data_IF_823139838912
#
_entry.id   IF_823139838912
#
_cell.length_a   1.000
_cell.length_b   1.000
_cell.length_c   1.000
_cell.angle_alpha   90.00
_cell.angle_beta   90.00
_cell.angle_gamma   90.00
#
_symmetry.space_group_name_H-M   'P 1'
#
loop_
_entity.id
_entity.type
_entity.pdbx_description
1 polymer ?
#
# COMPACT_ATOMS: atom_id res chain seq x y z
N UNK A 1 86.64 -22.20 12.37
CA UNK A 1 86.73 -23.06 11.10
C UNK A 1 85.56 -23.85 11.83
N UNK A 2 84.02 -23.55 11.59
CA UNK A 2 83.19 -24.66 10.94
C UNK A 2 82.05 -23.98 10.26
N UNK A 3 82.27 -23.69 9.17
CA UNK A 3 80.91 -23.58 8.70
C UNK A 3 79.45 -24.15 8.74
N UNK A 4 78.63 -24.13 9.09
CA UNK A 4 77.26 -24.88 9.26
C UNK A 4 76.65 -24.30 8.12
N UNK A 5 76.21 -25.23 7.23
CA UNK A 5 75.85 -24.55 5.97
C UNK A 5 74.10 -25.02 6.32
N UNK A 6 73.13 -23.98 6.06
CA UNK A 6 71.59 -23.87 6.58
C UNK A 6 71.10 -24.63 5.41
N UNK A 7 70.85 -25.65 5.20
CA UNK A 7 70.11 -26.22 4.38
C UNK A 7 68.70 -25.74 3.94
N UNK A 8 68.32 -25.12 2.93
CA UNK A 8 66.58 -24.42 2.47
C UNK A 8 66.20 -25.84 2.35
N UNK A 9 64.76 -25.72 3.20
CA UNK A 9 63.62 -27.03 3.32
C UNK A 9 62.89 -26.56 1.63
N UNK A 10 63.05 -28.48 1.46
CA UNK A 10 63.08 -28.30 0.00
C UNK A 10 61.02 -28.76 0.04
N UNK A 11 60.36 -28.00 -1.10
CA UNK A 11 59.31 -27.57 -1.17
C UNK A 11 58.91 -28.76 -1.42
N UNK A 12 57.98 -29.55 -0.94
CA UNK A 12 57.12 -31.48 -1.07
C UNK A 12 56.37 -30.92 -1.87
N UNK A 13 55.88 -30.51 -3.30
CA UNK A 13 54.93 -30.94 -4.03
C UNK A 13 53.82 -31.71 -3.99
N UNK A 14 52.70 -31.11 -3.64
CA UNK A 14 51.53 -32.15 -3.68
C UNK A 14 51.44 -33.50 -4.15
N UNK A 15 51.14 -34.33 -3.48
CA UNK A 15 51.40 -35.86 -4.54
C UNK A 15 49.75 -36.04 -4.91
N UNK A 16 49.59 -36.76 -6.29
CA UNK A 16 48.80 -36.62 -7.19
C UNK A 16 47.19 -36.85 -6.30
N UNK A 17 47.36 -37.76 -5.41
CA UNK A 17 45.76 -37.94 -4.56
C UNK A 17 45.44 -37.22 -3.61
N UNK A 18 46.90 -35.91 -2.99
CA UNK A 18 46.21 -34.86 -2.38
C UNK A 18 45.67 -34.31 -3.19
N UNK A 19 45.88 -33.98 -4.73
CA UNK A 19 46.15 -32.27 -5.64
C UNK A 19 44.44 -33.19 -5.90
N UNK A 20 43.98 -34.15 -6.26
CA UNK A 20 42.93 -34.91 -6.52
C UNK A 20 41.38 -34.72 -6.01
N UNK A 21 42.26 -35.04 -3.70
CA UNK A 21 41.59 -34.91 -2.91
C UNK A 21 40.72 -33.33 -2.80
N UNK A 22 42.12 -32.26 -3.25
CA UNK A 22 41.58 -30.54 -3.16
C UNK A 22 41.21 -30.17 -3.98
N UNK A 23 40.30 -31.06 -5.34
CA UNK A 23 39.84 -30.78 -6.62
C UNK A 23 38.64 -31.23 -5.87
N UNK A 24 38.76 -32.18 -5.66
CA UNK A 24 37.40 -32.60 -5.27
C UNK A 24 36.28 -31.93 -4.23
N UNK A 25 37.21 -31.43 -2.78
CA UNK A 25 36.66 -30.51 -2.23
C UNK A 25 36.29 -29.13 -2.43
N UNK A 26 37.52 -28.66 -3.52
CA UNK A 26 36.57 -27.44 -4.15
C UNK A 26 35.19 -27.52 -4.85
N UNK A 27 35.64 -28.65 -5.85
CA UNK A 27 34.20 -28.96 -6.66
C UNK A 27 32.81 -29.02 -6.11
N UNK A 28 32.93 -29.98 -4.52
CA UNK A 28 31.87 -29.73 -3.54
C UNK A 28 31.13 -29.08 -2.94
N UNK A 29 32.35 -27.80 -2.53
CA UNK A 29 32.45 -26.37 -2.15
C UNK A 29 31.30 -25.59 -2.85
N UNK A 30 32.13 -25.73 -4.44
CA UNK A 30 31.58 -24.91 -5.29
C UNK A 30 29.82 -25.16 -5.62
N UNK A 31 29.95 -26.68 -5.78
CA UNK A 31 28.44 -26.89 -6.07
C UNK A 31 27.65 -26.75 -4.86
N UNK A 32 28.17 -26.77 -3.57
CA UNK A 32 27.21 -26.25 -2.49
C UNK A 32 26.97 -25.16 -2.53
N UNK A 33 28.21 -24.14 -2.43
CA UNK A 33 27.56 -23.14 -2.74
C UNK A 33 26.72 -22.24 -3.60
N UNK A 34 26.57 -22.81 -4.57
CA UNK A 34 26.00 -22.73 -6.10
C UNK A 34 24.71 -23.25 -5.72
N UNK A 35 24.35 -24.53 -4.91
CA UNK A 35 22.68 -24.69 -4.81
C UNK A 35 22.50 -23.47 -3.38
N UNK A 36 23.32 -23.28 -2.58
CA UNK A 36 22.66 -22.19 -1.47
C UNK A 36 22.26 -21.03 -2.00
N UNK A 37 23.12 -20.53 -3.00
CA UNK A 37 23.31 -18.80 -4.16
C UNK A 37 21.34 -19.55 -4.41
N UNK A 38 21.48 -20.66 -5.45
CA UNK A 38 20.25 -20.81 -5.95
C UNK A 38 18.82 -20.52 -5.41
N UNK A 39 18.97 -21.45 -4.11
CA UNK A 39 18.13 -21.27 -2.82
C UNK A 39 17.77 -20.41 -2.32
N UNK A 40 18.61 -19.66 -2.18
CA UNK A 40 18.25 -18.04 -1.77
C UNK A 40 17.90 -17.01 -2.81
N UNK A 41 17.87 -16.87 -3.62
CA UNK A 41 17.86 -16.29 -5.18
C UNK A 41 16.37 -16.39 -5.14
N UNK A 42 16.20 -17.90 -5.49
CA UNK A 42 14.52 -18.24 -5.42
C UNK A 42 13.65 -17.78 -4.02
N UNK A 43 13.80 -17.74 -3.38
CA UNK A 43 13.07 -17.34 -2.05
C UNK A 43 12.81 -15.88 -2.28
N UNK A 44 14.11 -14.99 -3.06
CA UNK A 44 14.08 -13.85 -3.59
C UNK A 44 13.45 -13.17 -4.59
N UNK A 45 12.73 -13.65 -5.08
CA UNK A 45 11.99 -13.78 -6.13
C UNK A 45 10.34 -13.80 -6.76
N UNK A 46 9.61 -14.19 -5.02
CA UNK A 46 8.07 -14.42 -5.00
C UNK A 46 8.37 -13.65 -3.93
N UNK A 47 7.54 -12.23 -4.34
CA UNK A 47 6.48 -11.76 -3.37
C UNK A 47 7.73 -10.31 -2.93
N UNK A 48 8.04 -9.48 -3.62
CA UNK A 48 8.52 -8.36 -3.36
C UNK A 48 8.24 -7.53 -4.12
N UNK A 49 7.78 -7.01 -5.06
CA UNK A 49 7.25 -5.58 -5.77
C UNK A 49 6.01 -5.53 -5.78
N UNK A 50 4.79 -6.47 -5.69
CA UNK A 50 3.45 -6.01 -4.83
C UNK A 50 3.38 -5.53 -3.49
N UNK A 51 3.93 -6.71 -2.61
CA UNK A 51 3.40 -6.05 -1.32
C UNK A 51 3.72 -5.19 -0.78
N UNK A 52 4.89 -4.78 -1.36
CA UNK A 52 5.88 -3.32 -1.05
C UNK A 52 4.87 -1.83 -1.40
N UNK A 53 4.07 -2.70 -2.19
CA UNK A 53 3.84 -1.08 -3.50
C UNK A 53 1.85 -1.12 -2.73
N UNK A 54 1.45 -2.66 -1.96
CA UNK A 54 0.17 -2.54 -2.38
C UNK A 54 -0.22 -1.90 -0.66
N UNK A 55 0.03 -1.19 -0.20
CA UNK A 55 -0.11 -0.78 1.47
C UNK A 55 -0.56 -1.27 2.11
N UNK A 56 -0.24 -3.03 2.25
CA UNK A 56 -0.53 -4.42 3.33
C UNK A 56 0.97 -4.46 3.43
N UNK A 57 1.00 -4.83 4.66
CA UNK A 57 2.45 -5.16 5.30
C UNK A 57 3.18 -3.68 5.73
N UNK A 58 2.55 -2.62 5.61
CA UNK A 58 3.34 -1.29 6.02
C UNK A 58 2.54 -0.01 5.58
N UNK A 59 2.60 0.83 6.09
CA UNK A 59 2.09 2.17 5.72
C UNK A 59 2.50 2.50 4.21
N UNK A 60 1.81 3.30 3.26
CA UNK A 60 2.44 3.88 2.17
C UNK A 60 2.61 5.13 1.96
N UNK A 61 3.71 5.83 1.78
CA UNK A 61 3.32 7.14 1.29
C UNK A 61 3.22 7.53 0.00
N UNK A 62 2.39 8.14 -0.30
CA UNK A 62 2.05 8.64 -1.30
C UNK A 62 2.08 9.87 -1.44
N UNK A 63 2.69 10.45 -2.38
CA UNK A 63 3.10 12.41 -2.44
C UNK A 63 3.12 12.44 -3.92
N UNK A 64 2.93 14.38 -3.76
CA UNK A 64 2.53 14.36 -5.28
C UNK A 64 1.46 14.78 -5.21
N UNK A 65 1.27 16.07 -6.76
CA UNK A 65 -0.10 16.51 -7.33
C UNK A 65 -0.85 15.47 -7.29
N UNK A 66 -0.32 14.19 -7.68
CA UNK A 66 -1.83 13.33 -7.89
C UNK A 66 -1.60 12.04 -7.89
N UNK A 67 -1.77 11.09 -7.74
CA UNK A 67 -1.96 9.29 -7.43
C UNK A 67 -2.80 8.14 -7.89
N UNK A 68 -2.47 7.27 -7.75
CA UNK A 68 -3.64 5.75 -8.27
C UNK A 68 -3.24 4.98 -7.23
N UNK A 69 -3.63 4.13 -6.84
CA UNK A 69 -3.32 2.84 -5.61
C UNK A 69 -4.98 1.78 -5.09
N UNK A 70 -4.91 0.71 -5.39
CA UNK A 70 -5.63 -0.51 -5.18
C UNK A 70 -5.59 -1.24 -4.20
N UNK A 71 -6.60 -2.00 -4.05
CA UNK A 71 -6.32 -2.94 -3.21
C UNK A 71 -5.33 -4.06 -3.58
N UNK A 72 -4.94 -4.90 -3.21
CA UNK A 72 -4.20 -5.76 -3.08
C UNK A 72 -5.32 -6.86 -4.62
N UNK A 73 -4.39 -7.50 -5.72
CA UNK A 73 -5.30 -8.68 -6.17
C UNK A 73 -5.99 -7.72 -7.28
N UNK A 74 -6.61 -6.30 -7.44
CA UNK A 74 -7.33 -5.94 -8.24
C UNK A 74 -7.14 -6.05 -9.49
N UNK A 75 -8.25 -5.92 -10.60
CA UNK A 75 -9.43 -6.48 -10.29
C UNK A 75 -9.93 -7.60 -9.95
N UNK A 76 -9.07 -8.36 -9.70
CA UNK A 76 -9.38 -9.92 -8.89
C UNK A 76 -9.82 -9.31 -7.14
N UNK A 77 -10.68 -10.69 -6.37
CA UNK A 77 -10.56 -10.31 -5.40
C UNK A 77 -9.97 -9.96 -4.19
N UNK A 78 -9.87 -9.46 -3.17
CA UNK A 78 -8.93 -8.96 -2.25
C UNK A 78 -8.80 -10.40 -1.54
N UNK A 79 -8.15 -10.43 -0.62
CA UNK A 79 -7.43 -11.36 0.05
C UNK A 79 -8.08 -11.30 1.73
N UNK A 80 -8.73 -12.16 2.26
CA UNK A 80 -9.02 -11.45 3.67
C UNK A 80 -8.17 -11.58 4.85
N UNK A 81 -7.91 -11.09 5.87
CA UNK A 81 -7.38 -10.67 6.92
C UNK A 81 -6.26 -10.00 6.52
N UNK A 82 -7.09 -8.68 5.69
CA UNK A 82 -5.15 -7.60 5.46
C UNK A 82 -5.78 -6.31 6.30
N UNK A 83 -4.79 -6.15 6.29
CA UNK A 83 -4.69 -4.64 7.26
C UNK A 83 -3.72 -3.67 6.44
N UNK A 84 -4.29 -3.39 5.20
CA UNK A 84 -3.46 -1.79 4.73
C UNK A 84 -3.71 -0.49 5.09
N UNK A 85 -2.92 0.57 4.35
CA UNK A 85 -2.56 2.10 4.95
C UNK A 85 -2.25 2.92 4.35
N UNK A 86 -2.48 3.66 3.51
CA UNK A 86 -1.70 4.87 2.74
C UNK A 86 -1.78 6.43 3.48
N UNK A 87 -1.13 7.07 2.90
CA UNK A 87 -0.74 8.57 3.86
C UNK A 87 -0.37 9.43 2.22
N UNK A 88 -1.46 9.83 1.82
CA UNK A 88 -1.63 10.92 1.07
C UNK A 88 -0.69 12.58 1.70
N UNK A 89 0.30 13.07 0.86
CA UNK A 89 0.34 14.22 1.25
C UNK A 89 0.50 15.45 0.15
N UNK A 90 0.19 16.42 0.10
CA UNK A 90 0.24 16.85 -1.68
C UNK A 90 0.98 18.60 -0.84
N UNK A 91 1.02 19.46 -1.68
CA UNK A 91 1.73 20.31 -1.17
C UNK A 91 0.62 21.43 -0.09
N UNK A 92 1.45 22.03 0.63
CA UNK A 92 0.78 23.35 1.60
C UNK A 92 -0.17 24.20 0.77
N UNK A 93 -1.01 24.61 0.91
CA UNK A 93 -2.11 25.12 0.67
C UNK A 93 -2.96 24.49 -0.54
N UNK A 94 -2.82 23.11 -0.53
CA UNK A 94 -3.82 22.21 -1.50
C UNK A 94 -4.79 21.49 -0.24
N UNK A 95 -5.85 21.03 -0.95
CA UNK A 95 -6.47 20.06 -0.02
C UNK A 95 -6.70 18.36 -1.23
N UNK A 96 -7.34 17.56 -0.75
CA UNK A 96 -6.96 16.61 -1.39
C UNK A 96 -8.20 15.87 -1.80
N UNK A 97 -8.58 15.58 -3.33
CA UNK A 97 -9.70 15.34 -3.89
C UNK A 97 -9.79 13.30 -4.07
N UNK A 98 -10.22 13.10 -3.36
CA UNK A 98 -10.05 11.22 -3.58
C UNK A 98 -11.45 10.94 -4.29
N UNK A 99 -11.14 9.33 -5.55
CA UNK A 99 -12.68 9.08 -5.70
C UNK A 99 -12.13 8.05 -6.19
N UNK A 100 -12.98 6.61 -6.28
CA UNK A 100 -12.91 5.75 -6.79
C UNK A 100 -13.56 5.98 -8.22
N UNK A 101 -12.35 4.97 -8.72
CA UNK A 101 -12.84 4.49 -10.69
C UNK A 101 -13.68 3.26 -10.14
N UNK A 102 -13.26 2.52 -9.28
CA UNK A 102 -13.83 1.21 -9.17
C UNK A 102 -14.27 0.32 -7.56
N UNK A 103 -15.24 0.19 -6.95
CA UNK A 103 -15.48 -0.36 -5.77
C UNK A 103 -16.34 -1.04 -5.04
N UNK A 104 -16.04 -2.25 -4.85
CA UNK A 104 -16.97 -3.36 -4.26
C UNK A 104 -16.24 -4.19 -3.44
N UNK A 105 -16.69 -3.91 -1.95
CA UNK A 105 -16.09 -4.34 -0.17
C UNK A 105 -17.77 -5.63 0.27
N UNK A 106 -17.36 -6.44 0.51
CA UNK A 106 -18.15 -7.08 1.63
C UNK A 106 -19.32 -6.26 1.95
N UNK A 107 -20.47 -6.09 1.51
CA UNK A 107 -21.31 -5.37 2.42
C UNK A 107 -21.94 -5.82 3.77
N UNK A 108 -21.96 -5.54 4.86
CA UNK A 108 -22.55 -5.23 6.36
C UNK A 108 -23.17 -4.24 6.73
N UNK A 109 -24.12 -4.81 7.35
CA UNK A 109 -24.85 -3.58 8.14
C UNK A 109 -23.50 -2.77 8.92
N UNK A 110 -23.55 -0.99 8.97
CA UNK A 110 -22.69 -0.62 9.58
C UNK A 110 -21.34 -0.83 9.25
N UNK A 111 -20.84 -1.59 7.94
CA UNK A 111 -19.72 -1.83 7.83
C UNK A 111 -18.47 -2.16 8.61
N UNK A 112 -19.12 -3.27 9.27
CA UNK A 112 -18.24 -4.06 10.67
C UNK A 112 -17.75 -5.43 10.01
N UNK A 113 -17.85 -5.60 9.07
CA UNK A 113 -16.68 -6.47 8.12
C UNK A 113 -15.41 -6.19 7.66
N UNK A 114 -15.68 -5.89 6.33
CA UNK A 114 -14.45 -5.35 5.20
C UNK A 114 -14.82 -3.79 5.18
N UNK A 115 -13.83 -2.89 5.39
CA UNK A 115 -14.60 -1.52 5.22
C UNK A 115 -12.95 -0.76 4.79
N UNK A 116 -13.15 0.68 4.49
CA UNK A 116 -12.25 1.37 3.71
C UNK A 116 -12.86 2.72 4.51
N UNK A 117 -11.91 2.99 5.48
CA UNK A 117 -12.07 4.28 6.74
C UNK A 117 -10.89 5.59 5.80
N UNK A 118 -11.43 6.64 5.46
CA UNK A 118 -11.09 7.75 5.53
C UNK A 118 -11.18 8.68 6.89
N UNK A 119 -9.81 9.21 6.47
CA UNK A 119 -9.56 10.32 7.83
C UNK A 119 -8.45 11.37 7.35
N UNK A 120 -8.62 12.41 7.80
CA UNK A 120 -7.86 13.82 7.35
C UNK A 120 -7.23 14.56 9.19
N UNK A 121 -6.95 15.82 9.02
CA UNK A 121 -6.23 16.22 10.63
C UNK A 121 -7.31 16.12 11.22
N UNK A 122 -8.83 16.73 11.12
CA UNK A 122 -9.54 16.47 12.12
C UNK A 122 -9.91 15.57 12.56
N UNK A 123 -10.27 14.12 12.05
CA UNK A 123 -10.42 13.06 12.27
C UNK A 123 -11.48 11.95 11.24
N UNK A 124 -11.77 11.04 11.50
CA UNK A 124 -12.96 10.17 10.52
C UNK A 124 -13.71 11.04 9.67
N UNK A 125 -13.00 11.20 7.88
CA UNK A 125 -15.08 11.72 7.77
C UNK A 125 -15.29 10.70 7.13
N UNK A 126 -15.01 9.38 7.15
CA UNK A 126 -15.98 8.50 6.49
C UNK A 126 -15.71 6.92 6.37
N UNK A 127 -16.45 5.97 6.52
CA UNK A 127 -16.63 4.63 6.47
C UNK A 127 -17.25 3.77 5.39
N UNK A 128 -16.70 3.32 4.36
CA UNK A 128 -17.05 2.33 3.46
C UNK A 128 -17.27 1.53 3.28
N UNK A 129 -18.34 0.42 2.81
CA UNK A 129 -18.16 -1.05 2.30
C UNK A 129 -19.57 -1.28 1.45
N UNK A 130 -19.35 -2.47 0.84
CA UNK A 130 -20.56 -2.78 -0.09
C UNK A 130 -20.11 -2.42 -1.52
N UNK A 131 -21.10 -2.47 -2.41
CA UNK A 131 -20.53 -2.25 -4.12
C UNK A 131 -21.30 -1.09 -4.37
N UNK A 132 -22.20 0.28 -3.55
CA UNK A 132 -21.82 1.41 -4.02
C UNK A 132 -20.88 2.16 -4.11
N UNK A 133 -20.56 2.84 -5.21
CA UNK A 133 -19.25 3.16 -5.76
C UNK A 133 -19.87 5.04 -4.77
N UNK A 134 -18.81 5.50 -4.00
CA UNK A 134 -19.07 6.51 -3.29
C UNK A 134 -18.84 7.46 -4.15
N UNK A 135 -19.06 8.94 -3.41
CA UNK A 135 -18.80 10.37 -4.52
C UNK A 135 -17.57 10.90 -3.78
N UNK A 136 -16.89 11.93 -4.41
CA UNK A 136 -15.42 11.97 -4.39
C UNK A 136 -15.46 13.03 -3.07
N UNK A 137 -14.25 12.83 -2.21
CA UNK A 137 -14.05 13.49 -1.67
C UNK A 137 -13.12 14.21 -0.87
N UNK A 138 -13.32 15.37 -0.43
CA UNK A 138 -12.81 16.29 -0.53
C UNK A 138 -11.82 16.59 1.47
N UNK A 139 -10.27 16.59 1.82
CA UNK A 139 -9.65 17.09 2.91
C UNK A 139 -9.58 18.00 2.96
N UNK A 140 -9.77 18.21 4.18
CA UNK A 140 -9.49 19.79 5.16
C UNK A 140 -8.30 20.26 4.72
N UNK A 141 -7.37 19.46 4.40
CA UNK A 141 -5.71 20.18 4.47
C UNK A 141 -5.66 18.84 3.67
N UNK A 142 -3.76 18.97 3.44
CA UNK A 142 -2.70 18.80 2.62
C UNK A 142 -2.29 17.30 3.09
N UNK A 143 -3.01 17.05 3.83
CA UNK A 143 -2.83 15.50 4.44
C UNK A 143 -4.09 14.58 4.88
N UNK A 144 -4.07 13.02 4.07
CA UNK A 144 -5.47 12.27 4.13
C UNK A 144 -4.88 10.96 4.49
N UNK A 145 -5.20 10.13 5.40
CA UNK A 145 -4.90 8.94 6.20
C UNK A 145 -6.31 7.79 5.58
N UNK A 146 -5.38 7.08 5.20
CA UNK A 146 -6.23 6.05 4.61
C UNK A 146 -5.91 4.20 4.77
N UNK A 147 -7.26 3.65 5.14
CA UNK A 147 -7.06 2.60 5.65
C UNK A 147 -8.19 1.95 5.28
N UNK A 148 -7.46 0.44 5.01
CA UNK A 148 -8.61 -1.17 4.26
C UNK A 148 -7.91 -2.48 5.25
N UNK A 149 -9.33 -2.63 5.96
CA UNK A 149 -9.66 -3.72 7.04
C UNK A 149 -10.31 -4.50 6.36
N UNK A 150 -9.85 -5.78 6.07
CA UNK A 150 -10.80 -7.12 5.76
C UNK A 150 -11.06 -8.02 7.25
N UNK A 151 -11.85 -8.64 7.30
CA UNK A 151 -12.25 -10.18 8.10
C UNK A 151 -11.80 -11.31 7.78
N UNK A 152 -12.36 -12.22 8.28
CA UNK A 152 -11.47 -14.07 7.83
C UNK A 152 -12.34 -14.44 6.46
N UNK A 153 -13.61 -13.85 5.99
CA UNK A 153 -14.20 -14.40 5.41
C UNK A 153 -15.09 -13.61 4.27
N UNK A 154 -15.66 -14.00 3.12
CA UNK A 154 -16.14 -13.34 1.67
C UNK A 154 -15.00 -12.47 1.40
N UNK A 155 -15.11 -12.60 -0.08
CA UNK A 155 -14.02 -11.01 -0.60
C UNK A 155 -15.01 -10.43 -1.97
N UNK A 156 -14.81 -9.68 -2.19
CA UNK A 156 -15.25 -9.20 -3.42
C UNK A 156 -14.13 -8.09 -4.35
N UNK A 157 -14.40 -7.58 -5.15
CA UNK A 157 -13.25 -7.24 -6.38
C UNK A 157 -12.02 -5.96 -5.61
N UNK A 158 -12.69 -5.37 -4.57
CA UNK A 158 -11.79 -4.59 -3.96
C UNK A 158 -12.05 -3.10 -4.70
N UNK A 159 -11.13 -2.42 -4.75
CA UNK A 159 -11.12 -0.77 -5.45
C UNK A 159 -9.94 -0.53 -6.41
N UNK A 160 -9.93 0.48 -6.65
CA UNK A 160 -9.12 1.32 -7.62
C UNK A 160 -9.65 2.98 -7.20
N UNK A 161 -8.72 3.46 -6.34
CA UNK A 161 -8.68 4.76 -5.99
C UNK A 161 -7.52 5.94 -6.57
N UNK A 162 -8.04 7.17 -7.37
CA UNK A 162 -7.36 7.84 -7.08
C UNK A 162 -7.55 9.17 -6.42
N UNK A 163 -6.55 10.19 -6.80
CA UNK A 163 -6.65 11.30 -6.04
C UNK A 163 -5.68 12.31 -7.00
N UNK A 164 -6.06 13.30 -6.57
CA UNK A 164 -5.75 15.19 -6.89
C UNK A 164 -5.94 16.14 -5.90
N UNK A 165 -4.35 16.94 -5.91
CA UNK A 165 -4.16 17.84 -5.46
C UNK A 165 -4.97 19.11 -5.89
N UNK A 166 -6.05 19.94 -5.02
CA UNK A 166 -7.39 20.56 -5.98
C UNK A 166 -7.04 22.23 -4.69
N UNK A 167 -7.23 23.38 -5.39
CA UNK A 167 -7.39 24.63 -4.50
C UNK A 167 -8.40 23.99 -3.51
N UNK A 168 -8.37 24.97 -2.62
CA UNK A 168 -9.30 24.56 -1.60
C UNK A 168 -10.53 25.24 -2.14
N UNK A 169 -10.64 26.50 -2.75
CA UNK A 169 -12.01 27.21 -3.21
C UNK A 169 -13.26 26.26 -4.53
N UNK A 170 -12.48 25.29 -5.25
CA UNK A 170 -12.98 23.92 -5.90
C UNK A 170 -13.79 23.18 -5.18
N UNK A 171 -13.77 23.11 -3.78
CA UNK A 171 -14.13 21.69 -3.26
C UNK A 171 -15.53 21.79 -3.71
N UNK A 172 -16.35 22.74 -3.31
CA UNK A 172 -17.77 23.38 -3.27
C UNK A 172 -18.54 22.51 -4.61
N UNK A 173 -17.58 22.94 -5.77
CA UNK A 173 -17.89 22.28 -6.97
C UNK A 173 -17.62 20.84 -7.09
N UNK A 174 -17.09 20.63 -6.34
CA UNK A 174 -16.13 18.98 -6.27
C UNK A 174 -17.38 17.97 -5.83
N UNK A 175 -17.71 18.49 -4.39
CA UNK A 175 -18.23 17.93 -3.07
C UNK A 175 -20.15 18.03 -3.60
N UNK A 176 -20.12 18.98 -4.45
CA UNK A 176 -21.49 19.51 -5.56
C UNK A 176 -22.81 19.92 -4.00
N UNK A 177 -22.29 19.88 -2.39
CA UNK A 177 -23.14 19.78 -1.23
C UNK A 177 -21.72 20.49 -0.21
N UNK A 178 -22.05 21.26 0.91
CA UNK A 178 -21.30 21.52 1.84
C UNK A 178 -20.99 22.87 2.20
N UNK A 179 -20.15 23.20 2.73
CA UNK A 179 -18.77 24.28 2.81
C UNK A 179 -18.89 25.01 4.66
N UNK A 180 -18.56 25.81 4.84
CA UNK A 180 -18.49 26.87 5.72
C UNK A 180 -19.59 27.49 6.13
N UNK A 181 -19.93 27.67 7.23
CA UNK A 181 -20.77 28.26 7.70
C UNK A 181 -20.59 29.19 8.66
N UNK A 182 -20.88 30.50 9.01
CA UNK A 182 -20.70 31.28 9.77
C UNK A 182 -21.64 32.30 10.64
N UNK A 183 -22.14 31.87 11.88
CA UNK A 183 -23.07 32.73 12.33
C UNK A 183 -23.59 31.94 13.14
N UNK A 184 -24.58 32.40 14.09
CA UNK A 184 -25.20 31.84 15.49
C UNK A 184 -26.69 30.92 14.80
N UNK A 185 -27.45 31.02 13.74
CA UNK A 185 -28.50 30.72 13.19
C UNK A 185 -28.48 30.76 11.32
N UNK A 186 -28.95 29.19 11.02
CA UNK A 186 -29.23 28.60 9.49
C UNK A 186 -29.64 27.63 9.55
N UNK A 187 -30.56 27.02 8.09
CA UNK A 187 -30.28 25.91 8.07
C UNK A 187 -29.51 25.11 7.54
N UNK A 188 -29.68 23.99 7.61
CA UNK A 188 -28.65 22.66 6.53
C UNK A 188 -29.78 21.46 6.02
N UNK A 189 -29.69 22.37 5.00
CA UNK A 189 -30.37 21.25 3.93
C UNK A 189 -30.00 19.90 2.98
N UNK A 190 -30.14 18.89 2.66
CA UNK A 190 -30.27 18.07 1.77
C UNK A 190 -29.96 18.60 0.28
N UNK A 191 -29.15 18.79 -1.01
CA UNK A 191 -29.28 18.77 -1.93
C UNK A 191 -30.87 18.65 -2.69
N UNK A 192 -31.57 19.35 -3.56
CA UNK A 192 -33.05 19.04 -3.65
C UNK A 192 -34.02 19.03 -2.81
N UNK A 193 -33.65 19.19 -1.57
CA UNK A 193 -34.62 19.47 -0.51
C UNK A 193 -35.69 20.26 -0.84
N UNK A 194 -37.32 20.15 -0.86
CA UNK A 194 -37.59 19.28 -0.14
C UNK A 194 -38.17 18.25 -1.82
N UNK A 195 -37.81 18.39 -3.01
CA UNK A 195 -38.39 18.58 -4.12
C UNK A 195 -37.88 16.60 -4.60
N UNK A 196 -36.88 16.46 -3.80
CA UNK A 196 -35.54 15.09 -4.05
C UNK A 196 -35.18 14.56 -2.69
N UNK A 197 -35.13 13.01 -2.77
CA UNK A 197 -34.67 12.24 -1.94
C UNK A 197 -33.00 12.69 -1.87
N UNK A 198 -32.09 12.46 -0.47
CA UNK A 198 -30.63 12.11 -1.01
C UNK A 198 -30.10 10.96 -1.84
N UNK A 199 -29.09 11.55 -2.63
CA UNK A 199 -28.51 10.32 -2.87
C UNK A 199 -27.85 9.07 -2.05
N UNK A 200 -28.17 7.81 -2.02
CA UNK A 200 -27.43 6.81 -1.44
C UNK A 200 -26.25 6.49 -1.31
N UNK A 201 -25.70 6.46 -0.15
CA UNK A 201 -23.74 6.56 0.56
C UNK A 201 -23.20 7.75 0.22
N UNK A 202 -24.57 8.89 -0.12
CA UNK A 202 -23.49 10.71 -0.20
C UNK A 202 -22.96 10.93 0.97
N UNK A 203 -22.23 11.36 1.02
CA UNK A 203 -21.07 11.98 1.78
C UNK A 203 -21.09 13.57 1.62
N UNK A 204 -21.47 14.46 2.19
CA UNK A 204 -21.66 16.17 1.96
C UNK A 204 -21.00 16.29 3.22
N UNK A 205 -20.03 17.55 2.81
CA UNK A 205 -18.57 18.01 4.07
C UNK A 205 -18.83 19.08 3.84
#
# INVERSE_FOLDING_TARGET
>A
MEEDLKKRPKSRGLSTLEKSLVLLFVALTGACIGLVVIYFTDKNSVSTDEEVNSGCGGPRALKGPSGEFTSMNHPSSYDNSMSCSWHITVDPGMVINLWFEDFSLEATDLCTADYFTIQDNLGVIGRLCGRSKPGPIVSLGNSMLLFFDTNDRNTDKGFKAKYQAVTPESTLEIAGAGGALQGDRGDLLTPGFPAQNYENGALYQ
#
